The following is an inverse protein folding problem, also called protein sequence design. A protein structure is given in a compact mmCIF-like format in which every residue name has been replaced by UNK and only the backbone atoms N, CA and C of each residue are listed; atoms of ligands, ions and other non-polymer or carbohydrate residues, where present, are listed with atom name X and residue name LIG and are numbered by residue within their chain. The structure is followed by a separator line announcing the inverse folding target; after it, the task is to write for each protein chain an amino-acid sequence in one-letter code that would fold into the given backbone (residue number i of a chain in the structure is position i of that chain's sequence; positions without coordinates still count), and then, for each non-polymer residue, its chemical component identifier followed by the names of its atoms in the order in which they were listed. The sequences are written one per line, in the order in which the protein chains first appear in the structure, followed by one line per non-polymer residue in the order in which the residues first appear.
data_IF_633853853800
#
_entry.id   IF_633853853800
#
_cell.length_a   1.000
_cell.length_b   1.000
_cell.length_c   1.000
_cell.angle_alpha   90.00
_cell.angle_beta   90.00
_cell.angle_gamma   90.00
#
_symmetry.space_group_name_H-M   'P 1'
#
loop_
_entity.id
_entity.type
_entity.pdbx_description
1 polymer ?
#
# COMPACT_ATOMS: atom_id res chain seq x y z
N UNK A 1 -0.23 3.28 17.55
CA UNK A 1 -1.42 3.34 16.36
C UNK A 1 -0.65 2.98 15.65
N UNK A 2 -0.53 1.26 15.41
CA UNK A 2 0.41 1.02 15.43
C UNK A 2 0.31 -1.24 14.65
N UNK A 3 -1.42 -0.86 14.66
CA UNK A 3 -1.79 -2.40 13.88
C UNK A 3 -3.32 -2.18 13.41
N UNK A 4 -3.76 -1.37 13.98
CA UNK A 4 -5.65 -1.03 13.54
C UNK A 4 -5.96 -0.39 12.60
N UNK A 5 -5.03 0.07 11.74
CA UNK A 5 -5.64 0.99 10.55
C UNK A 5 -4.65 -0.06 8.73
N UNK A 6 -3.78 -0.98 8.88
CA UNK A 6 -3.70 -1.63 7.81
C UNK A 6 -5.13 -3.13 8.17
N UNK A 7 -5.32 -3.27 9.02
CA UNK A 7 -6.84 -3.63 9.55
C UNK A 7 -7.88 -3.37 8.49
N UNK A 8 -7.44 -2.37 8.30
CA UNK A 8 -8.62 -1.62 7.19
C UNK A 8 -8.27 -2.12 5.93
N UNK A 9 -7.15 -2.03 5.64
CA UNK A 9 -6.53 -2.59 3.98
C UNK A 9 -7.41 -4.08 3.55
N UNK A 10 -8.35 -4.22 2.80
CA UNK A 10 -8.80 -5.18 2.49
C UNK A 10 -8.20 -5.92 1.09
N UNK A 11 -7.41 -7.17 1.00
CA UNK A 11 -7.21 -7.78 -0.27
C UNK A 11 -7.82 -7.64 -1.13
N UNK A 12 -7.60 -7.33 -2.66
CA UNK A 12 -8.75 -7.29 -3.92
C UNK A 12 -9.27 -5.83 -4.06
N UNK A 13 -8.90 -4.99 -3.05
CA UNK A 13 -9.20 -3.28 -2.90
C UNK A 13 -8.15 -2.97 -3.97
N UNK A 14 -9.11 -1.41 -4.87
CA UNK A 14 -8.38 -1.16 -5.54
C UNK A 14 -7.55 -0.17 -5.16
N UNK A 15 -6.37 0.33 -6.27
CA UNK A 15 -5.65 1.49 -5.74
C UNK A 15 -5.93 2.47 -5.25
N UNK A 16 -7.01 3.06 -5.85
CA UNK A 16 -7.88 4.55 -5.25
C UNK A 16 -8.34 4.16 -3.62
N UNK A 17 -9.05 2.50 -3.50
CA UNK A 17 -9.40 2.01 -2.04
C UNK A 17 -8.16 2.48 -0.85
N UNK A 18 -6.90 1.85 -1.98
CA UNK A 18 -5.96 1.88 -0.76
C UNK A 18 -5.06 3.03 -0.20
N UNK A 19 -5.63 3.97 -1.30
CA UNK A 19 -4.56 5.68 -1.20
C UNK A 19 -5.40 6.32 -0.42
N UNK A 20 -6.76 6.15 -0.33
CA UNK A 20 -7.90 6.44 0.61
C UNK A 20 -7.59 6.31 1.92
N UNK A 21 -7.18 5.18 2.37
CA UNK A 21 -6.97 4.73 4.00
C UNK A 21 -5.36 5.79 4.07
N UNK A 22 -4.71 5.48 3.10
CA UNK A 22 -3.03 5.96 4.04
C UNK A 22 -2.69 7.68 3.83
N UNK A 23 -4.21 7.81 3.09
CA UNK A 23 -4.52 9.50 3.13
C UNK A 23 -2.99 9.56 1.69
N UNK A 24 -3.30 11.29 1.40
CA UNK A 24 -2.46 12.04 0.16
C UNK A 24 -1.33 11.97 0.55
N UNK A 25 -0.76 11.19 1.25
CA UNK A 25 0.80 11.32 1.80
C UNK A 25 1.66 10.71 0.69
N UNK A 26 1.55 10.76 -0.37
CA UNK A 26 1.59 10.43 -1.72
C UNK A 26 2.60 8.80 -1.98
N UNK A 27 2.61 8.08 -2.78
CA UNK A 27 2.97 7.30 -3.21
C UNK A 27 4.38 7.78 -3.81
N UNK A 28 5.80 6.89 -2.57
CA UNK A 28 7.01 7.65 -2.79
C UNK A 28 7.65 6.83 -4.02
N UNK A 29 7.27 5.71 -3.88
CA UNK A 29 7.86 4.94 -5.55
C UNK A 29 6.70 3.68 -5.89
N UNK A 30 6.02 3.78 -7.62
CA UNK A 30 5.97 2.54 -7.76
C UNK A 30 6.98 2.24 -8.82
N UNK A 31 6.34 1.41 -8.98
CA UNK A 31 7.24 0.00 -10.03
C UNK A 31 6.61 -0.94 -10.44
N UNK A 32 6.60 -1.57 -11.74
CA UNK A 32 6.29 -2.63 -12.57
C UNK A 32 6.99 -3.26 -12.33
N UNK A 33 6.47 -4.99 -11.97
CA UNK A 33 7.48 -5.94 -11.71
C UNK A 33 7.63 -6.76 -13.35
N UNK A 34 6.20 -7.75 -13.09
CA UNK A 34 6.22 -8.62 -15.04
C UNK A 34 4.87 -8.09 -14.70
N UNK A 35 4.33 -8.46 -15.78
CA UNK A 35 2.86 -8.12 -16.48
C UNK A 35 1.81 -6.87 -16.13
N UNK A 36 0.84 -7.65 -15.16
CA UNK A 36 0.23 -6.70 -14.54
C UNK A 36 0.26 -6.19 -12.87
N UNK A 37 1.55 -6.54 -13.05
CA UNK A 37 2.23 -6.98 -11.57
C UNK A 37 2.82 -5.40 -11.22
N UNK A 38 2.26 -4.72 -10.14
CA UNK A 38 3.30 -3.46 -9.87
C UNK A 38 2.91 -3.43 -7.64
N UNK A 39 4.34 -2.79 -7.53
CA UNK A 39 4.45 -2.45 -6.45
C UNK A 39 4.40 -0.92 -5.67
N UNK A 40 3.39 -0.38 -4.82
CA UNK A 40 3.48 0.67 -4.64
C UNK A 40 4.38 0.98 -2.94
N UNK A 41 4.94 2.12 -3.11
CA UNK A 41 5.45 2.34 -1.44
C UNK A 41 4.83 3.36 -1.66
N UNK A 42 3.89 3.70 0.24
CA UNK A 42 3.39 5.09 0.57
C UNK A 42 4.17 5.14 1.91
N UNK A 43 4.18 6.92 1.64
CA UNK A 43 4.95 7.59 3.06
C UNK A 43 3.16 6.82 3.88
N UNK A 44 3.17 7.11 5.06
CA UNK A 44 2.19 6.38 5.97
C UNK A 44 2.90 6.85 7.63
N UNK A 45 2.54 7.94 8.51
CA UNK A 45 2.72 8.64 9.72
C UNK A 45 4.18 8.41 9.83
N UNK A 46 5.22 7.62 10.58
CA UNK A 46 6.63 8.20 10.80
C UNK A 46 7.06 7.02 9.80
N UNK A 47 6.30 5.82 9.10
CA UNK A 47 6.92 4.78 8.47
C UNK A 47 6.33 4.40 7.04
N UNK A 48 6.56 3.34 6.66
CA UNK A 48 6.02 3.12 4.89
C UNK A 48 5.22 1.88 4.98
N UNK A 49 4.34 2.34 3.93
CA UNK A 49 3.21 1.12 3.85
C UNK A 49 3.82 0.64 2.34
N UNK A 50 4.45 -0.74 2.00
CA UNK A 50 4.45 -1.21 0.70
C UNK A 50 3.64 -2.53 0.42
N UNK A 51 2.96 -2.07 -0.46
CA UNK A 51 1.66 -2.68 -1.28
C UNK A 51 2.26 -3.09 -2.80
N UNK A 52 1.46 -4.39 -2.84
CA UNK A 52 1.76 -5.17 -4.29
C UNK A 52 0.26 -5.37 -4.84
N UNK A 53 0.11 -5.10 -6.33
CA UNK A 53 -0.84 -5.07 -6.79
C UNK A 53 -0.85 -5.99 -8.10
N UNK A 54 -2.03 -6.87 -8.62
CA UNK A 54 -2.22 -7.97 -9.45
C UNK A 54 -3.63 -7.24 -10.46
N UNK A 55 -3.08 -7.25 -11.63
CA UNK A 55 -4.45 -6.75 -12.30
C UNK A 55 -5.70 -5.64 -11.64
N UNK A 56 -4.55 -4.63 -11.10
CA UNK A 56 -5.18 -3.48 -10.26
C UNK A 56 -6.02 -4.00 -9.09
N UNK A 57 -5.39 -5.01 -8.68
CA UNK A 57 -6.37 -5.51 -6.99
C UNK A 57 -5.06 -5.56 -6.44
N UNK A 58 -5.32 -5.23 -5.11
CA UNK A 58 -4.44 -5.48 -3.81
C UNK A 58 -4.01 -6.82 -3.44
N UNK A 59 -2.61 -7.15 -3.35
CA UNK A 59 -2.21 -8.80 -3.16
C UNK A 59 -1.65 -9.03 -1.63
N UNK A 60 -0.78 -7.74 -1.29
CA UNK A 60 -0.28 -7.53 -0.51
C UNK A 60 0.38 -6.61 0.36
N UNK A 61 0.32 -6.32 1.60
CA UNK A 61 0.22 -5.25 1.80
C UNK A 61 1.05 -5.40 3.17
N UNK A 62 2.28 -4.46 3.53
CA UNK A 62 3.15 -4.69 4.86
C UNK A 62 3.65 -3.53 5.20
N UNK A 63 3.80 -3.07 6.10
CA UNK A 63 3.76 -1.71 6.51
C UNK A 63 5.88 -1.78 7.39
N UNK A 64 6.44 -1.55 6.91
CA UNK A 64 7.98 -0.58 7.82
C UNK A 64 7.58 0.44 8.37
N UNK A 65 7.91 0.13 9.61
CA UNK A 65 7.90 1.08 10.93
C UNK A 65 9.17 1.32 11.73
N UNK A 66 9.65 2.46 11.60
CA UNK A 66 11.37 3.04 11.57
C UNK A 66 12.12 2.89 13.05
N UNK A 67 11.51 1.92 14.06
CA UNK A 67 11.77 1.53 15.04
C UNK A 67 13.15 0.78 15.27
#
# INVERSE_FOLDING_TARGET
MTDLELGAVQFGSRYADVVSIFGCAGTLASRKIAGDIKFHLFAWNDGQVLALFAQGRLLITTLSDTS
#
